data_IF_365763019709
#
_entry.id   IF_365763019709
#
_cell.length_a   1.000
_cell.length_b   1.000
_cell.length_c   1.000
_cell.angle_alpha   90.00
_cell.angle_beta   90.00
_cell.angle_gamma   90.00
#
_symmetry.space_group_name_H-M   'P 1'
#
loop_
_entity.id
_entity.type
_entity.pdbx_description
1 polymer ?
#
# COMPACT_ATOMS: atom_id res chain seq x y z
N UNK A 1 -15.44 -10.30 -11.39
CA UNK A 1 -15.93 -9.12 -10.82
C UNK A 1 -14.56 -7.81 -10.84
N UNK A 2 -14.03 -8.00 -9.65
CA UNK A 2 -12.80 -6.58 -9.74
C UNK A 2 -12.06 -6.16 -10.88
N UNK A 3 -11.56 -7.12 -11.79
CA UNK A 3 -10.77 -7.52 -13.18
C UNK A 3 -11.85 -6.77 -14.10
N UNK A 4 -13.35 -6.64 -13.99
CA UNK A 4 -13.95 -6.21 -14.91
C UNK A 4 -14.15 -4.47 -14.72
N UNK A 5 -14.64 -4.28 -13.35
CA UNK A 5 -14.88 -2.86 -13.16
C UNK A 5 -13.74 -1.74 -13.09
N UNK A 6 -12.69 -2.20 -12.90
CA UNK A 6 -11.17 -1.60 -12.84
C UNK A 6 -10.67 -2.03 -14.49
N UNK A 7 -11.19 -2.70 -15.12
CA UNK A 7 -10.62 -2.14 -16.65
C UNK A 7 -9.49 -3.28 -16.72
N UNK A 8 -8.78 -4.42 -16.15
CA UNK A 8 -7.53 -4.74 -15.61
C UNK A 8 -7.44 -6.60 -15.99
N UNK A 9 -6.87 -7.07 -16.42
CA UNK A 9 -6.26 -8.67 -17.24
C UNK A 9 -6.33 -9.14 -15.79
N UNK A 10 -7.45 -10.13 -15.72
CA UNK A 10 -7.45 -11.10 -14.74
C UNK A 10 -6.17 -11.39 -14.10
N UNK A 11 -5.38 -12.10 -14.62
CA UNK A 11 -4.26 -12.78 -14.28
C UNK A 11 -3.33 -11.92 -13.48
N UNK A 12 -3.32 -10.43 -14.06
CA UNK A 12 -2.18 -9.61 -13.01
C UNK A 12 -3.38 -9.47 -11.41
N UNK A 13 -4.85 -8.86 -11.97
CA UNK A 13 -5.33 -9.10 -10.10
C UNK A 13 -5.58 -10.42 -9.47
N UNK A 14 -5.33 -11.56 -10.24
CA UNK A 14 -5.29 -12.67 -9.37
C UNK A 14 -3.45 -12.80 -8.72
N UNK A 15 -2.94 -12.26 -9.36
CA UNK A 15 -1.35 -12.22 -8.38
C UNK A 15 -1.24 -10.97 -7.39
N UNK A 16 -2.23 -9.44 -7.65
CA UNK A 16 -1.88 -8.84 -6.52
C UNK A 16 -3.59 -9.72 -5.30
N UNK A 17 -4.65 -9.84 -6.04
CA UNK A 17 -5.07 -10.36 -4.51
C UNK A 17 -4.59 -11.46 -3.67
N UNK A 18 -3.71 -12.52 -4.38
CA UNK A 18 -2.88 -13.66 -3.94
C UNK A 18 -1.56 -12.93 -2.48
N UNK A 19 -1.02 -11.64 -3.30
CA UNK A 19 -0.07 -11.16 -2.58
C UNK A 19 -1.06 -10.45 -0.95
N UNK A 20 -2.01 -9.64 -1.49
CA UNK A 20 -2.83 -9.28 -0.24
C UNK A 20 -3.14 -10.32 0.80
N UNK A 21 -3.55 -11.53 -0.09
CA UNK A 21 -4.24 -12.69 0.81
C UNK A 21 -3.22 -13.48 1.67
N UNK A 22 -2.04 -13.35 0.88
CA UNK A 22 -0.43 -13.88 1.85
C UNK A 22 -0.20 -12.85 2.71
N UNK A 23 -0.22 -11.51 3.03
CA UNK A 23 -0.31 -10.37 3.51
C UNK A 23 -1.42 -10.40 4.91
N UNK A 24 -2.49 -11.13 4.86
CA UNK A 24 -3.49 -11.55 5.95
C UNK A 24 -4.10 -9.80 5.58
N UNK A 25 -4.12 -9.55 4.64
CA UNK A 25 -4.82 -8.29 4.45
C UNK A 25 -6.32 -8.65 4.17
N UNK A 26 -6.75 -9.49 3.27
CA UNK A 26 -7.82 -9.77 2.50
C UNK A 26 -7.83 -11.72 2.84
N UNK A 27 -8.96 -12.00 3.15
CA UNK A 27 -9.49 -13.55 2.99
C UNK A 27 -9.96 -14.22 1.82
N UNK A 28 -9.85 -15.52 1.16
CA UNK A 28 -10.65 -16.00 0.01
C UNK A 28 -11.65 -16.54 1.01
N UNK A 29 -12.73 -16.83 -0.15
CA UNK A 29 -13.90 -17.80 0.28
C UNK A 29 -14.37 -18.48 -0.93
N UNK A 30 -14.52 -19.99 -1.26
CA UNK A 30 -14.53 -20.96 -2.02
C UNK A 30 -15.81 -21.08 -2.69
N UNK A 31 -16.63 -21.69 -3.37
CA UNK A 31 -17.70 -22.07 -3.80
C UNK A 31 -18.25 -21.04 -4.22
N UNK A 32 -19.63 -21.35 -5.04
CA UNK A 32 -20.88 -20.58 -5.96
C UNK A 32 -20.85 -19.47 -5.38
N UNK A 33 -20.43 -18.91 -4.07
CA UNK A 33 -20.28 -17.56 -3.70
C UNK A 33 -19.25 -16.87 -3.24
N UNK A 34 -17.96 -17.97 -3.52
CA UNK A 34 -17.07 -17.49 -2.90
C UNK A 34 -16.54 -16.02 -3.74
N UNK A 35 -15.33 -15.58 -3.21
CA UNK A 35 -14.64 -13.94 -3.14
C UNK A 35 -13.56 -13.77 -2.26
N UNK A 36 -13.32 -12.55 -3.12
CA UNK A 36 -12.88 -12.04 -1.63
C UNK A 36 -12.95 -10.66 -0.61
N UNK A 37 -12.55 -10.92 0.49
CA UNK A 37 -13.33 -9.72 1.25
C UNK A 37 -11.88 -9.16 2.13
N UNK A 38 -11.72 -8.10 3.37
CA UNK A 38 -11.20 -7.67 4.32
C UNK A 38 -10.68 -8.62 5.19
N UNK A 39 -9.97 -8.71 5.73
CA UNK A 39 -10.06 -9.38 7.22
C UNK A 39 -9.77 -8.72 8.19
N UNK A 40 -9.71 -7.50 8.32
CA UNK A 40 -10.01 -6.69 9.39
C UNK A 40 -10.92 -5.57 8.89
N UNK A 41 -11.36 -4.74 9.60
CA UNK A 41 -11.95 -3.43 9.45
C UNK A 41 -11.30 -2.49 9.10
N UNK A 42 -11.94 -2.23 8.18
CA UNK A 42 -11.14 -1.77 6.86
C UNK A 42 -10.67 0.22 7.94
N UNK A 43 -11.21 0.09 8.94
CA UNK A 43 -10.59 1.28 9.59
C UNK A 43 -8.95 1.16 10.59
N UNK A 44 -8.90 -0.90 10.59
CA UNK A 44 -7.59 -1.05 11.15
C UNK A 44 -6.33 -1.40 9.94
N UNK A 45 -6.84 -1.34 8.93
CA UNK A 45 -5.96 -1.38 7.89
C UNK A 45 -5.70 -0.05 7.52
N UNK A 46 -4.43 0.06 7.12
CA UNK A 46 -3.86 1.44 6.78
C UNK A 46 -3.07 1.57 5.45
N UNK A 47 -2.87 2.39 4.48
CA UNK A 47 -2.17 2.57 2.96
C UNK A 47 -1.00 1.61 3.50
N UNK A 48 0.14 2.18 4.14
CA UNK A 48 1.34 1.65 4.55
C UNK A 48 1.13 0.02 4.57
N UNK A 49 0.33 -0.57 5.02
CA UNK A 49 0.04 -1.77 4.86
C UNK A 49 -0.43 -2.38 3.44
N UNK A 50 -0.44 -1.90 2.75
CA UNK A 50 -0.66 -2.57 1.55
C UNK A 50 0.25 -2.38 0.60
N UNK A 51 1.23 -1.13 0.81
CA UNK A 51 2.29 -0.53 0.01
C UNK A 51 3.17 -2.16 0.79
N UNK A 52 3.18 -1.76 1.96
CA UNK A 52 4.21 -3.32 2.59
C UNK A 52 3.79 -4.71 1.95
N UNK A 53 2.33 -4.64 1.85
CA UNK A 53 2.22 -6.52 1.36
C UNK A 53 2.11 -6.20 -1.06
N UNK A 54 2.16 -5.22 -1.30
CA UNK A 54 3.03 -5.32 -2.90
C UNK A 54 4.04 -4.59 -3.29
N UNK A 55 4.68 -3.60 -2.54
CA UNK A 55 5.90 -3.38 -3.01
C UNK A 55 7.03 -3.34 -1.85
N UNK A 56 6.58 -4.00 -0.54
CA UNK A 56 7.52 -3.97 0.18
C UNK A 56 7.97 -2.51 0.99
N UNK A 57 8.88 -2.30 2.02
CA UNK A 57 8.96 -1.43 2.71
C UNK A 57 10.50 -0.81 2.52
N UNK A 58 11.40 -1.42 1.70
CA UNK A 58 12.58 -0.86 1.46
C UNK A 58 12.92 0.27 0.80
N UNK A 59 11.66 1.17 0.29
CA UNK A 59 12.15 2.47 -0.15
C UNK A 59 12.16 3.69 1.23
N UNK A 60 11.68 3.14 1.64
CA UNK A 60 11.86 3.92 3.48
C UNK A 60 13.29 3.40 4.06
N UNK A 61 13.48 2.47 3.95
CA UNK A 61 15.27 2.30 4.62
C UNK A 61 16.04 2.62 3.86
N UNK A 62 16.25 2.43 2.62
CA UNK A 62 17.25 2.45 1.78
C UNK A 62 17.78 3.88 1.25
N UNK A 63 18.88 4.06 0.54
CA UNK A 63 19.27 5.21 0.32
C UNK A 63 18.99 5.44 -1.59
N UNK A 64 18.48 6.61 -1.71
CA UNK A 64 17.46 6.97 -2.45
C UNK A 64 18.94 6.92 -3.72
N UNK A 65 20.00 7.30 -3.71
CA UNK A 65 21.23 7.29 -4.38
C UNK A 65 21.84 6.06 -4.38
N UNK A 66 21.74 5.00 -4.23
CA UNK A 66 21.75 3.75 -4.35
C UNK A 66 23.33 3.34 -3.29
N UNK A 67 24.06 4.40 -2.10
CA UNK A 67 25.01 3.72 -1.62
C UNK A 67 24.70 2.74 -0.66
N UNK A 68 25.79 2.00 -0.65
CA UNK A 68 25.54 0.47 0.40
C UNK A 68 25.75 1.42 1.94
N UNK A 69 26.58 2.16 1.97
CA UNK A 69 26.69 2.58 3.51
C UNK A 69 26.04 4.40 3.44
N UNK A 70 24.96 4.59 3.35
CA UNK A 70 24.11 5.74 4.00
C UNK A 70 23.55 5.82 5.53
N UNK A 71 23.77 6.80 6.69
CA UNK A 71 23.50 7.10 7.36
C UNK A 71 23.75 8.65 7.98
N UNK A 72 22.94 8.69 9.66
CA UNK A 72 23.14 9.89 9.82
C UNK A 72 25.02 10.05 9.93
N UNK A 73 25.78 8.74 10.21
CA UNK A 73 27.06 9.04 10.36
C UNK A 73 28.12 9.19 8.85
N UNK A 74 27.51 8.78 8.37
CA UNK A 74 27.97 8.44 7.00
C UNK A 74 27.06 9.21 6.07
N UNK A 75 26.53 10.39 5.64
CA UNK A 75 25.40 10.54 5.10
C UNK A 75 26.07 11.12 3.48
N UNK A 76 24.82 10.68 2.84
CA UNK A 76 25.22 10.76 1.34
C UNK A 76 24.93 12.46 1.16
N UNK A 77 25.28 13.04 -0.44
CA UNK A 77 25.08 14.59 -0.53
C UNK A 77 23.26 15.07 -0.49
N UNK A 78 22.15 14.01 -0.20
CA UNK A 78 21.35 14.43 -0.44
C UNK A 78 20.47 13.59 1.27
N UNK A 79 21.01 13.16 1.83
CA UNK A 79 20.99 12.59 3.09
C UNK A 79 19.51 12.74 3.99
N UNK A 80 19.72 14.22 4.52
CA UNK A 80 18.59 14.75 5.48
C UNK A 80 17.50 15.24 4.65
N UNK A 81 17.60 16.15 3.37
CA UNK A 81 16.26 16.32 2.73
C UNK A 81 15.77 15.29 1.83
N UNK A 82 16.45 13.74 1.56
CA UNK A 82 15.43 12.87 1.06
C UNK A 82 14.96 12.43 2.41
N UNK A 83 15.80 12.10 3.55
CA UNK A 83 14.88 11.57 4.78
C UNK A 83 13.91 12.40 5.08
N UNK A 84 14.15 13.35 5.67
CA UNK A 84 12.32 14.34 6.00
C UNK A 84 11.61 14.25 4.55
N UNK A 85 11.73 13.95 3.58
CA UNK A 85 11.03 13.49 2.40
C UNK A 85 9.78 11.96 2.46
N UNK A 86 10.67 11.16 2.69
CA UNK A 86 10.57 9.70 2.49
C UNK A 86 9.82 9.65 3.89
N UNK A 87 10.45 10.52 5.74
CA UNK A 87 9.78 9.88 6.42
C UNK A 87 8.19 10.54 6.40
N UNK A 88 8.05 11.55 5.89
CA UNK A 88 6.72 12.73 5.86
C UNK A 88 5.75 11.52 4.42
N UNK A 89 6.34 11.00 3.87
CA UNK A 89 5.53 9.81 2.68
C UNK A 89 5.44 8.88 3.40
N UNK A 90 6.02 8.25 4.51
CA UNK A 90 6.04 7.02 5.01
C UNK A 90 4.62 7.57 5.99
N UNK A 91 4.52 8.80 7.01
CA UNK A 91 3.90 8.69 7.69
C UNK A 91 2.60 8.78 7.38
N UNK A 92 2.37 9.87 6.50
CA UNK A 92 0.80 10.31 5.40
C UNK A 92 0.44 8.33 5.10
N UNK A 93 1.17 7.54 4.77
CA UNK A 93 0.78 6.24 4.37
C UNK A 93 0.42 5.86 5.59
N UNK A 94 1.32 5.99 6.41
CA UNK A 94 1.24 4.38 7.96
C UNK A 94 -0.35 5.80 8.60
N UNK A 95 -0.54 6.58 8.26
CA UNK A 95 -1.74 7.44 9.27
C UNK A 95 -2.94 7.17 8.68
N UNK A 96 -3.14 7.47 7.27
CA UNK A 96 -4.74 7.14 6.55
C UNK A 96 -4.89 5.66 6.64
N UNK A 97 -5.79 5.78 6.97
CA UNK A 97 -6.77 4.35 6.56
C UNK A 97 -7.53 3.89 5.12
N UNK A 98 -7.63 2.78 5.11
CA UNK A 98 -8.82 2.17 3.90
C UNK A 98 -10.03 2.54 4.11
N UNK A 99 -10.57 3.13 5.31
CA UNK A 99 -12.02 3.99 5.28
C UNK A 99 -12.08 5.32 5.34
N UNK A 100 -10.86 6.23 5.68
CA UNK A 100 -11.17 7.68 5.94
C UNK A 100 -10.46 7.26 4.02
N UNK A 101 -9.42 6.65 3.51
CA UNK A 101 -9.44 6.78 2.04
C UNK A 101 -10.74 6.54 1.24
N UNK A 102 -12.08 5.65 1.44
CA UNK A 102 -12.87 5.17 1.12
C UNK A 102 -13.46 6.59 0.95
N UNK A 103 -14.22 7.19 2.25
CA UNK A 103 -14.36 8.25 2.62
C UNK A 103 -14.33 9.52 1.59
N UNK A 104 -12.91 9.77 1.57
CA UNK A 104 -12.34 10.83 0.95
C UNK A 104 -12.82 10.29 -0.61
N UNK A 105 -12.46 9.43 -0.94
CA UNK A 105 -12.70 9.02 -2.68
C UNK A 105 -13.77 9.07 -3.11
N UNK A 106 -14.84 8.95 -2.03
CA UNK A 106 -16.40 9.16 -2.23
C UNK A 106 -16.96 10.43 -2.36
N UNK A 107 -16.41 11.12 -1.21
CA UNK A 107 -16.85 12.63 -1.61
C UNK A 107 -15.90 12.96 -2.67
N UNK A 108 -14.78 12.73 -3.10
CA UNK A 108 -14.21 13.60 -4.24
C UNK A 108 -14.99 12.95 -5.59
N UNK A 109 -15.63 11.83 -5.41
CA UNK A 109 -16.07 11.65 -6.78
C UNK A 109 -17.47 11.86 -6.78
N UNK A 110 -18.47 11.97 -5.84
CA UNK A 110 -19.95 13.16 -6.10
C UNK A 110 -19.70 14.53 -6.02
N UNK A 111 -18.42 15.27 -5.88
CA UNK A 111 -17.90 16.49 -6.37
C UNK A 111 -17.85 16.45 -8.01
N UNK A 112 -17.33 15.90 -8.36
CA UNK A 112 -16.93 15.52 -10.21
C UNK A 112 -18.39 15.81 -10.54
#
# INVERSE_FOLDING_TARGET
>A
EISRVIKIPREFISKILQSLRKSGLIYSSKGKFGGFGLSKDPSRIRLIDVVSAIDGLDMFDSCILGFSTCSPSQPCPVHDRWGTLRNRTYDMLATETIDKLKDKTLTKIKSL
#
